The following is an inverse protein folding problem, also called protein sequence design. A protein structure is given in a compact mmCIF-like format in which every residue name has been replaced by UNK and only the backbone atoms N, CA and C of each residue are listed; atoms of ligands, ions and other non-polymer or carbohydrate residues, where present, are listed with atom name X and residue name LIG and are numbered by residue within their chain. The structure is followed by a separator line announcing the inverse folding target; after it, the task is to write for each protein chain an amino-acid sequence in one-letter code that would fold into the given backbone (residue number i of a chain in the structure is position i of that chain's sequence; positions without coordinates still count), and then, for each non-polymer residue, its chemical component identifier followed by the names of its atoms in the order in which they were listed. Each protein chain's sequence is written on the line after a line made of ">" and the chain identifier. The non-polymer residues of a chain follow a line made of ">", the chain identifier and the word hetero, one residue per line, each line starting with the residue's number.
data_IF_927771368981
#
_entry.id   IF_927771368981
#
_cell.length_a   1.000
_cell.length_b   1.000
_cell.length_c   1.000
_cell.angle_alpha   90.00
_cell.angle_beta   90.00
_cell.angle_gamma   90.00
#
_symmetry.space_group_name_H-M   'P 1'
#
loop_
_entity.id
_entity.type
_entity.pdbx_description
1 polymer ?
#
# COMPACT_ATOMS: atom_id res chain seq x y z
N UNK A 1 -7.80 20.45 -1.63
CA UNK A 1 -8.58 19.48 -2.01
C UNK A 1 -9.48 19.54 -2.93
N UNK A 2 -9.24 18.34 -4.11
CA UNK A 2 -9.88 18.42 -5.12
C UNK A 2 -11.35 17.55 -4.87
N UNK A 3 -12.30 18.85 -5.37
CA UNK A 3 -13.68 18.68 -4.47
C UNK A 3 -14.49 17.08 -5.56
N UNK A 4 -13.68 16.61 -7.02
CA UNK A 4 -13.59 15.73 -7.40
C UNK A 4 -13.06 14.20 -6.90
N UNK A 5 -12.62 13.61 -6.08
CA UNK A 5 -12.02 12.63 -5.71
C UNK A 5 -13.03 12.29 -4.61
N UNK A 6 -13.83 12.89 -3.58
CA UNK A 6 -14.28 13.00 -2.50
C UNK A 6 -15.75 12.86 -3.39
N UNK A 7 -16.00 13.93 -4.25
CA UNK A 7 -17.44 13.65 -5.03
C UNK A 7 -17.51 11.75 -6.03
N UNK A 8 -16.37 11.89 -6.85
CA UNK A 8 -16.68 10.42 -6.38
C UNK A 8 -16.45 9.11 -5.92
N UNK A 9 -15.82 9.25 -4.40
CA UNK A 9 -15.98 8.54 -3.30
C UNK A 9 -17.50 8.08 -3.16
N UNK A 10 -17.52 9.74 -2.59
CA UNK A 10 -19.25 9.75 -2.19
C UNK A 10 -20.02 9.37 -2.65
N UNK A 11 -19.85 9.92 -4.74
CA UNK A 11 -20.87 8.85 -5.64
C UNK A 11 -21.20 7.74 -5.65
N UNK A 12 -19.92 7.44 -5.52
CA UNK A 12 -19.53 5.62 -5.96
C UNK A 12 -20.40 5.04 -4.26
N UNK A 13 -20.24 5.58 -3.18
CA UNK A 13 -20.85 5.46 -1.95
C UNK A 13 -22.78 5.13 -1.97
N UNK A 14 -22.96 6.53 -2.67
CA UNK A 14 -24.57 6.84 -2.77
C UNK A 14 -25.08 5.79 -4.31
N UNK A 15 -23.86 5.28 -4.86
CA UNK A 15 -24.55 4.48 -6.23
C UNK A 15 -23.75 2.79 -6.60
N UNK A 16 -23.06 2.80 -5.10
CA UNK A 16 -22.39 1.86 -5.24
C UNK A 16 -23.35 0.17 -4.58
N UNK A 17 -23.35 -0.29 -5.82
CA UNK A 17 -24.46 -2.05 -6.07
C UNK A 17 -24.16 -2.85 -4.52
N UNK A 18 -22.89 -2.79 -3.88
CA UNK A 18 -22.36 -2.87 -2.58
C UNK A 18 -23.50 -2.81 -1.53
N UNK A 19 -24.46 -1.59 -1.51
CA UNK A 19 -25.89 -1.88 -0.57
C UNK A 19 -26.50 -2.02 -1.53
N UNK A 20 -26.88 -2.36 -2.93
CA UNK A 20 -28.17 -3.01 -3.61
C UNK A 20 -27.85 -3.67 -4.84
N UNK A 21 -28.02 -4.74 -5.32
CA UNK A 21 -28.18 -5.71 -6.44
C UNK A 21 -26.59 -5.54 -7.39
N UNK A 22 -26.12 -6.87 -7.67
CA UNK A 22 -25.70 -7.46 -8.22
C UNK A 22 -25.54 -6.88 -9.91
N UNK A 23 -24.47 -6.30 -10.36
CA UNK A 23 -24.33 -6.38 -11.61
C UNK A 23 -22.36 -6.53 -11.72
N UNK A 24 -22.15 -7.85 -12.13
CA UNK A 24 -20.89 -7.82 -12.63
C UNK A 24 -19.91 -7.47 -13.98
N UNK A 25 -19.83 -6.44 -14.29
CA UNK A 25 -19.17 -5.65 -14.85
C UNK A 25 -17.79 -4.95 -13.98
N UNK A 26 -16.90 -5.09 -14.27
CA UNK A 26 -15.62 -4.44 -13.16
C UNK A 26 -15.38 -2.72 -14.44
N UNK A 27 -15.34 -1.86 -12.82
CA UNK A 27 -15.45 -0.80 -13.61
C UNK A 27 -14.14 -0.14 -13.81
N UNK A 28 -14.37 0.53 -15.17
CA UNK A 28 -13.25 0.55 -16.22
C UNK A 28 -11.71 1.32 -15.16
N UNK A 29 -12.18 1.69 -13.60
CA UNK A 29 -11.12 2.72 -12.76
C UNK A 29 -9.90 1.35 -12.58
N UNK A 30 -10.07 -0.22 -12.62
CA UNK A 30 -9.24 -1.37 -12.52
C UNK A 30 -8.08 -1.87 -14.19
N UNK A 31 -8.59 -0.77 -15.32
CA UNK A 31 -7.91 -0.91 -16.47
C UNK A 31 -6.60 -0.11 -16.60
N UNK A 32 -5.45 -0.39 -17.70
CA UNK A 32 -4.56 0.33 -17.94
C UNK A 32 -5.47 1.29 -18.92
N UNK A 33 -6.55 1.00 -19.90
CA UNK A 33 -6.73 2.03 -20.83
C UNK A 33 -7.45 2.49 -20.38
N UNK A 34 -8.18 2.73 -19.05
CA UNK A 34 -8.86 4.20 -18.41
C UNK A 34 -8.11 5.16 -18.17
N UNK A 35 -6.53 4.87 -17.04
CA UNK A 35 -5.97 5.37 -16.81
C UNK A 35 -5.30 5.78 -17.54
N UNK A 36 -4.47 5.69 -18.47
CA UNK A 36 -4.24 5.93 -19.70
C UNK A 36 -5.01 7.53 -20.49
N UNK A 37 -5.72 7.44 -21.02
CA UNK A 37 -6.93 8.24 -21.39
C UNK A 37 -7.13 9.47 -20.45
N UNK A 38 -6.81 9.15 -19.50
CA UNK A 38 -6.81 10.12 -18.15
C UNK A 38 -5.70 10.97 -18.47
N UNK A 39 -4.06 10.15 -18.07
CA UNK A 39 -2.92 10.96 -18.00
C UNK A 39 -2.54 11.61 -19.19
N UNK A 40 -2.51 11.15 -20.38
CA UNK A 40 -2.95 11.77 -21.87
C UNK A 40 -3.65 13.06 -22.17
N UNK A 41 -5.06 13.15 -21.11
CA UNK A 41 -5.64 14.36 -20.72
C UNK A 41 -5.00 15.57 -19.94
N UNK A 42 -4.34 14.83 -19.13
CA UNK A 42 -3.51 15.31 -18.01
C UNK A 42 -2.46 16.33 -18.19
N UNK A 43 -2.03 15.94 -19.91
CA UNK A 43 -0.72 16.75 -20.15
C UNK A 43 0.84 17.05 -19.18
N UNK A 44 0.60 15.84 -18.29
CA UNK A 44 1.70 16.08 -17.72
C UNK A 44 1.76 17.26 -16.22
N UNK A 45 0.17 16.92 -15.64
CA UNK A 45 -0.10 17.78 -14.70
C UNK A 45 -0.14 16.82 -13.48
N UNK A 46 0.22 17.30 -12.22
CA UNK A 46 0.04 16.29 -11.16
C UNK A 46 -1.80 16.35 -10.92
N UNK A 47 -2.20 15.36 -10.22
CA UNK A 47 -3.55 14.89 -10.31
C UNK A 47 -3.08 13.91 -9.30
N UNK A 48 -3.76 14.24 -7.54
CA UNK A 48 -3.44 14.11 -6.51
C UNK A 48 -5.02 13.61 -6.04
N UNK A 49 -4.74 12.13 -5.56
CA UNK A 49 -6.03 11.30 -5.15
C UNK A 49 -6.04 11.63 -3.25
N UNK A 50 -6.89 11.77 -2.73
CA UNK A 50 -6.46 11.93 -1.11
C UNK A 50 -6.15 13.00 -0.45
N UNK A 51 -5.28 13.16 0.08
CA UNK A 51 -4.27 13.84 0.83
C UNK A 51 -3.26 14.70 0.23
N UNK A 52 -2.80 15.82 0.29
CA UNK A 52 -1.67 16.59 -0.37
C UNK A 52 -0.49 15.75 -0.06
N UNK A 53 0.62 15.54 -1.09
CA UNK A 53 1.54 14.44 -0.50
C UNK A 53 2.45 15.45 0.24
N UNK A 54 2.61 16.39 0.62
CA UNK A 54 3.25 17.34 1.45
C UNK A 54 2.56 17.19 3.03
N UNK A 55 1.19 16.46 2.95
CA UNK A 55 1.07 16.55 4.59
C UNK A 55 1.30 14.95 4.91
N UNK A 56 1.72 14.18 3.99
CA UNK A 56 1.75 12.78 4.56
C UNK A 56 3.57 12.22 4.93
N UNK A 57 4.02 13.33 4.25
CA UNK A 57 5.47 12.80 4.53
C UNK A 57 5.76 12.96 5.80
N UNK A 58 5.54 13.85 6.96
CA UNK A 58 5.73 14.54 8.18
C UNK A 58 5.57 12.81 8.78
N UNK A 59 3.97 12.71 8.35
CA UNK A 59 3.53 11.35 9.08
C UNK A 59 4.17 9.78 8.87
N UNK A 60 4.56 9.84 7.43
CA UNK A 60 5.72 8.47 7.07
C UNK A 60 7.36 9.31 7.96
N UNK A 61 7.68 9.90 8.89
CA UNK A 61 8.89 10.37 9.47
C UNK A 61 8.45 10.14 11.02
N UNK A 62 7.21 9.73 11.69
CA UNK A 62 7.10 9.63 12.96
C UNK A 62 7.99 8.61 13.64
N UNK A 63 8.48 8.25 14.73
CA UNK A 63 9.70 7.67 15.28
C UNK A 63 9.15 7.46 17.38
N UNK A 64 8.80 6.88 17.57
CA UNK A 64 8.76 5.89 19.01
C UNK A 64 6.94 5.91 19.36
N UNK A 65 6.79 4.63 19.67
CA UNK A 65 6.12 4.26 21.27
C UNK A 65 4.48 4.06 20.90
N UNK A 66 3.78 4.54 20.00
CA UNK A 66 2.33 3.92 19.27
C UNK A 66 2.20 4.72 17.95
N UNK A 67 1.99 3.62 17.11
CA UNK A 67 1.37 3.09 15.93
C UNK A 67 1.83 4.05 14.76
N UNK A 68 3.40 4.98 14.88
CA UNK A 68 3.47 5.28 13.31
C UNK A 68 4.41 4.54 12.56
N UNK A 69 4.94 5.71 11.34
CA UNK A 69 5.20 4.57 10.17
C UNK A 69 6.60 5.20 9.65
N UNK A 70 7.72 4.87 9.91
CA UNK A 70 8.87 5.75 9.37
C UNK A 70 9.81 5.15 8.31
N UNK A 71 10.05 6.34 7.43
CA UNK A 71 10.93 6.31 6.53
C UNK A 71 12.38 6.41 6.56
N UNK A 72 12.62 5.05 7.44
CA UNK A 72 14.14 4.17 7.43
C UNK A 72 15.03 4.14 6.54
N UNK A 73 15.94 4.43 6.58
CA UNK A 73 16.91 4.10 5.53
C UNK A 73 16.45 2.29 4.96
N UNK A 74 17.12 2.29 3.72
CA UNK A 74 16.29 1.21 2.80
C UNK A 74 15.50 1.44 1.36
N UNK A 75 15.23 0.42 1.02
CA UNK A 75 14.10 0.27 -0.19
C UNK A 75 12.76 0.88 -0.14
N UNK A 76 12.19 2.15 -0.63
CA UNK A 76 11.07 1.89 -0.68
C UNK A 76 10.40 1.87 -1.95
N UNK A 77 9.12 1.02 -1.70
CA UNK A 77 8.27 1.14 -3.61
C UNK A 77 7.07 2.24 -3.29
N UNK A 78 6.65 3.31 -4.02
CA UNK A 78 5.48 3.55 -4.16
C UNK A 78 4.58 2.79 -5.27
N UNK A 79 3.80 2.42 -5.16
CA UNK A 79 2.51 1.53 -6.16
C UNK A 79 1.33 2.20 -6.41
N UNK A 80 1.15 2.53 -7.86
CA UNK A 80 -0.25 2.78 -8.48
C UNK A 80 0.26 4.50 -8.59
N UNK A 81 1.01 5.18 -8.75
CA UNK A 81 1.77 6.27 -8.19
C UNK A 81 0.88 7.56 -9.07
N UNK A 82 0.70 6.90 -10.18
CA UNK A 82 0.09 8.41 -11.11
C UNK A 82 1.20 9.34 -11.26
N UNK A 83 0.42 10.55 -11.34
CA UNK A 83 1.13 11.38 -11.68
C UNK A 83 1.84 12.55 -9.87
N UNK A 84 1.25 11.55 -9.38
CA UNK A 84 1.41 12.16 -7.76
C UNK A 84 3.01 12.50 -7.39
N UNK A 85 3.47 13.29 -6.96
CA UNK A 85 4.55 13.83 -6.46
C UNK A 85 5.45 13.43 -4.79
N UNK A 86 4.70 12.69 -4.63
CA UNK A 86 4.81 11.94 -3.25
C UNK A 86 6.52 10.72 -3.22
N UNK A 87 6.67 10.45 -4.03
CA UNK A 87 7.87 9.90 -4.33
C UNK A 87 8.98 10.53 -3.90
N UNK A 88 9.13 11.79 -4.87
CA UNK A 88 10.03 12.97 -5.39
C UNK A 88 10.62 13.23 -3.29
N UNK A 89 9.12 13.62 -2.79
CA UNK A 89 8.64 14.49 -1.53
C UNK A 89 9.55 13.45 -0.65
N UNK A 90 8.88 12.44 -0.57
CA UNK A 90 10.26 11.46 0.50
C UNK A 90 11.27 10.89 0.22
N UNK A 91 11.80 10.95 -1.39
CA UNK A 91 13.16 10.94 -1.49
C UNK A 91 14.12 12.43 -1.07
N UNK A 92 13.71 13.27 -0.63
CA UNK A 92 13.73 14.97 -0.05
C UNK A 92 14.09 14.78 1.27
N UNK A 93 12.76 14.14 1.93
CA UNK A 93 12.56 14.27 3.40
C UNK A 93 13.77 12.74 3.91
N UNK A 94 13.38 11.76 3.38
CA UNK A 94 13.90 10.51 3.96
C UNK A 94 15.77 10.77 4.02
N UNK A 95 16.45 12.03 3.47
CA UNK A 95 17.60 11.91 3.17
C UNK A 95 18.91 11.19 2.95
N UNK A 96 19.80 10.51 3.87
CA UNK A 96 20.80 9.46 3.18
C UNK A 96 20.46 8.39 3.67
N UNK A 97 20.12 7.52 2.29
CA UNK A 97 20.19 6.11 2.66
C UNK A 97 18.73 5.29 2.47
N UNK A 98 17.61 6.48 2.30
CA UNK A 98 16.33 6.07 1.56
C UNK A 98 16.26 6.06 0.33
N UNK A 99 16.34 5.15 -0.75
CA UNK A 99 16.13 4.55 -1.83
C UNK A 99 14.35 4.60 -2.30
N UNK A 100 13.83 5.38 -3.19
CA UNK A 100 12.60 5.51 -3.38
C UNK A 100 12.44 5.13 -5.02
N UNK A 101 11.34 3.98 -4.81
CA UNK A 101 10.96 3.84 -6.55
C UNK A 101 9.44 3.95 -6.57
N UNK A 102 9.21 4.29 -7.96
CA UNK A 102 7.75 4.78 -8.37
C UNK A 102 7.39 3.56 -9.21
N UNK A 103 5.99 3.06 -8.95
CA UNK A 103 5.74 2.57 -10.17
C UNK A 103 4.29 2.74 -10.42
N UNK A 104 3.82 2.08 -12.06
CA UNK A 104 2.49 2.26 -11.86
C UNK A 104 2.38 1.36 -12.90
N UNK A 105 1.25 0.78 -14.07
CA UNK A 105 1.08 -0.52 -14.31
C UNK A 105 1.09 0.82 -16.19
N UNK A 106 0.54 1.72 -16.05
CA UNK A 106 0.46 2.74 -17.67
C UNK A 106 2.42 3.15 -17.82
N UNK A 107 2.56 2.85 -18.82
CA UNK A 107 3.52 2.64 -19.56
C UNK A 107 3.65 5.02 -19.62
N UNK A 108 2.39 5.23 -19.96
CA UNK A 108 2.30 6.71 -20.20
C UNK A 108 2.61 6.96 -18.77
N UNK A 109 1.97 7.21 -17.73
CA UNK A 109 2.80 8.01 -16.76
C UNK A 109 4.05 7.83 -16.41
N UNK A 110 4.50 6.47 -16.05
CA UNK A 110 5.72 6.24 -15.95
C UNK A 110 6.67 6.85 -16.66
N UNK A 111 6.79 7.34 -18.07
CA UNK A 111 7.51 8.05 -19.20
C UNK A 111 7.18 9.29 -18.44
N UNK A 112 5.88 9.73 -18.62
CA UNK A 112 6.14 11.50 -17.91
C UNK A 112 6.15 11.68 -16.86
N UNK A 113 6.32 10.78 -16.01
CA UNK A 113 7.16 10.91 -14.40
C UNK A 113 8.59 10.72 -14.41
N UNK A 114 9.25 9.55 -15.04
CA UNK A 114 10.83 9.92 -15.15
C UNK A 114 11.34 10.82 -15.80
N UNK A 115 10.76 11.29 -16.53
CA UNK A 115 11.10 13.05 -17.14
C UNK A 115 11.17 13.77 -16.47
N UNK A 116 10.38 13.77 -15.40
CA UNK A 116 10.18 15.27 -14.53
C UNK A 116 10.77 14.92 -12.98
N UNK A 117 10.74 14.15 -12.49
CA UNK A 117 11.33 13.57 -11.46
C UNK A 117 13.12 12.74 -11.43
N UNK A 118 13.82 13.59 -10.52
CA UNK A 118 15.36 13.16 -10.61
C UNK A 118 15.64 12.21 -9.39
N UNK A 119 15.95 11.37 -9.48
CA UNK A 119 16.96 10.96 -8.58
C UNK A 119 15.57 9.67 -7.43
N UNK A 120 14.56 9.35 -8.41
CA UNK A 120 13.46 8.43 -8.38
C UNK A 120 13.44 7.34 -9.31
N UNK A 121 13.89 5.91 -8.71
CA UNK A 121 13.59 4.85 -10.01
C UNK A 121 12.23 4.76 -10.21
N UNK A 122 12.26 5.04 -11.65
CA UNK A 122 10.54 5.02 -11.91
C UNK A 122 10.63 3.62 -12.88
N UNK A 123 9.47 2.93 -12.62
CA UNK A 123 9.24 1.07 -13.68
C UNK A 123 7.68 1.15 -13.77
N UNK A 124 7.86 0.55 -14.90
CA UNK A 124 6.05 -0.12 -15.42
C UNK A 124 6.20 -1.57 -14.76
N UNK A 125 4.78 -1.05 -13.87
CA UNK A 125 4.41 -2.67 -13.22
C UNK A 125 3.33 -2.78 -12.73
N UNK A 126 2.62 -3.79 -12.80
CA UNK A 126 1.20 -3.81 -12.13
C UNK A 126 1.56 -4.73 -10.94
N UNK A 127 1.29 -4.14 -10.00
CA UNK A 127 1.35 -5.05 -8.55
C UNK A 127 0.18 -6.14 -8.20
N UNK A 128 -1.04 -6.02 -8.98
CA UNK A 128 -1.90 -7.39 -9.04
C UNK A 128 -0.49 -8.74 -9.72
N UNK A 129 0.29 -8.27 -10.37
CA UNK A 129 1.32 -9.32 -11.17
C UNK A 129 2.17 -9.62 -10.45
N UNK A 130 2.61 -8.60 -9.49
CA UNK A 130 4.07 -8.84 -8.59
C UNK A 130 4.72 -7.79 -8.48
N UNK A 131 5.47 -7.56 -7.22
CA UNK A 131 6.36 -6.64 -7.08
C UNK A 131 7.80 -7.15 -6.89
N UNK A 132 7.96 -8.17 -6.88
CA UNK A 132 9.53 -8.79 -6.50
C UNK A 132 8.98 -9.72 -5.06
N UNK A 133 10.32 -10.20 -4.61
CA UNK A 133 10.27 -11.23 -3.31
C UNK A 133 10.92 -10.52 -2.42
N UNK A 134 11.06 -10.30 -0.92
CA UNK A 134 11.50 -9.81 -0.09
C UNK A 134 12.38 -8.66 -0.80
N UNK A 135 12.23 -7.59 -1.25
CA UNK A 135 12.99 -6.57 -2.31
C UNK A 135 12.78 -5.10 -1.69
N UNK A 136 11.65 -5.06 -0.53
CA UNK A 136 11.24 -3.44 -0.10
C UNK A 136 11.29 -3.73 1.89
N UNK A 137 12.16 -2.66 1.90
CA UNK A 137 11.67 -1.87 2.91
C UNK A 137 10.21 -1.68 3.72
N UNK A 138 9.71 -0.93 2.71
CA UNK A 138 8.73 -0.24 2.91
C UNK A 138 7.42 -0.63 1.45
N UNK A 139 6.27 -0.57 1.54
CA UNK A 139 5.52 -0.46 0.63
C UNK A 139 4.71 0.75 0.62
N UNK A 140 4.52 1.63 -0.43
CA UNK A 140 3.55 2.96 0.01
C UNK A 140 2.39 2.88 -1.14
N UNK A 141 0.92 3.01 -1.11
CA UNK A 141 -0.04 3.05 -1.89
C UNK A 141 -0.57 4.54 -1.24
N UNK A 142 -1.82 5.06 -2.12
CA UNK A 142 -2.28 6.30 -1.61
C UNK A 142 -3.22 6.26 -3.51
N UNK A 143 -4.52 5.93 -2.61
CA UNK A 143 -5.37 5.28 -3.60
C UNK A 143 -5.66 4.75 -4.43
N UNK A 144 -4.52 3.71 -4.59
CA UNK A 144 -4.46 2.38 -5.94
C UNK A 144 -5.31 1.57 -5.09
N UNK A 145 -5.72 1.07 -3.67
CA UNK A 145 -6.52 0.09 -3.20
C UNK A 145 -7.67 1.16 -2.98
N UNK A 146 -8.28 2.15 -3.51
CA UNK A 146 -9.61 2.45 -3.34
C UNK A 146 -10.05 2.60 -4.91
N UNK A 147 -8.73 2.55 -5.67
CA UNK A 147 -9.95 2.39 -7.24
C UNK A 147 -9.86 0.94 -7.69
N UNK A 148 -9.20 0.11 -7.18
CA UNK A 148 -9.53 -1.61 -7.01
C UNK A 148 -10.84 -1.69 -6.43
N UNK A 149 -11.48 -1.08 -4.97
CA UNK A 149 -12.48 -1.28 -4.47
C UNK A 149 -13.76 -0.78 -5.45
N UNK A 150 -13.49 0.98 -5.56
CA UNK A 150 -14.41 1.15 -6.34
C UNK A 150 -14.85 0.75 -7.90
N UNK A 151 -13.34 -0.16 -8.05
CA UNK A 151 -13.85 -0.68 -9.34
C UNK A 151 -14.68 -2.30 -8.84
N UNK A 152 -15.14 -2.87 -7.81
CA UNK A 152 -15.86 -3.74 -7.52
C UNK A 152 -14.37 -5.06 -7.74
N UNK A 153 -13.13 -4.49 -7.33
CA UNK A 153 -12.12 -5.62 -7.79
C UNK A 153 -11.32 -6.35 -6.68
N UNK A 154 -12.64 -6.86 -5.75
CA UNK A 154 -11.63 -7.67 -4.07
C UNK A 154 -10.83 -8.49 -4.60
N UNK A 155 -11.05 -9.13 -5.64
CA UNK A 155 -10.08 -10.02 -5.76
C UNK A 155 -8.48 -9.54 -6.24
N UNK A 156 -8.90 -8.26 -7.04
CA UNK A 156 -7.28 -7.37 -7.27
C UNK A 156 -6.70 -6.92 -5.95
N UNK A 157 -8.10 -6.29 -5.12
CA UNK A 157 -7.33 -5.85 -3.77
C UNK A 157 -6.69 -6.81 -3.06
N UNK A 158 -7.33 -8.37 -2.77
CA UNK A 158 -6.48 -9.41 -2.51
C UNK A 158 -5.11 -9.71 -3.20
N UNK A 159 -4.81 -9.73 -4.53
CA UNK A 159 -3.72 -10.01 -4.79
C UNK A 159 -2.70 -8.65 -4.74
N UNK A 160 -3.03 -7.50 -4.22
CA UNK A 160 -1.95 -6.55 -4.35
C UNK A 160 -1.42 -6.89 -2.85
N UNK A 161 -2.47 -7.18 -1.99
CA UNK A 161 -2.26 -7.13 -0.54
C UNK A 161 -1.25 -8.53 -0.48
N UNK A 162 -1.56 -9.59 -1.35
CA UNK A 162 -0.45 -10.37 -1.04
C UNK A 162 0.72 -10.53 -2.15
N UNK A 163 0.57 -9.89 -3.59
CA UNK A 163 2.11 -9.40 -4.02
C UNK A 163 2.87 -8.63 -2.49
N UNK A 164 2.43 -7.50 -2.24
CA UNK A 164 2.52 -6.96 -1.37
C UNK A 164 3.52 -7.14 -0.03
N UNK A 165 3.22 -8.46 0.53
CA UNK A 165 3.52 -9.09 1.42
C UNK A 165 4.60 -9.92 0.74
N UNK A 166 4.80 -10.53 -0.19
CA UNK A 166 6.08 -11.13 -0.49
C UNK A 166 6.99 -10.48 -1.25
N UNK A 167 6.89 -9.15 -1.56
CA UNK A 167 7.83 -8.23 -2.08
C UNK A 167 8.23 -7.57 -0.72
N UNK A 168 7.56 -7.12 0.26
CA UNK A 168 8.42 -6.64 1.60
C UNK A 168 9.36 -7.41 2.36
N UNK A 169 10.80 -7.03 2.93
CA UNK A 169 10.99 -7.77 3.59
C UNK A 169 10.51 -8.54 5.06
N UNK A 170 11.38 -9.55 5.82
CA UNK A 170 10.36 -9.73 7.11
C UNK A 170 10.33 -8.33 8.10
N UNK A 171 9.68 -8.11 8.60
CA UNK A 171 9.45 -6.52 9.29
C UNK A 171 9.12 -5.66 8.96
N UNK A 172 8.92 -5.52 7.52
CA UNK A 172 8.32 -4.47 6.70
C UNK A 172 7.40 -4.35 6.86
N UNK A 173 7.13 -2.92 6.36
CA UNK A 173 6.12 -2.19 6.41
C UNK A 173 4.98 -1.79 4.71
N UNK A 174 3.99 -1.93 4.90
CA UNK A 174 2.74 -1.18 3.95
C UNK A 174 2.32 -0.61 4.52
N UNK A 175 2.23 0.53 3.85
CA UNK A 175 1.22 1.93 4.25
C UNK A 175 0.35 2.34 3.06
N UNK A 176 -0.67 2.26 3.66
CA UNK A 176 -1.93 2.92 2.48
C UNK A 176 -2.46 3.64 3.08
N UNK A 177 -2.76 4.85 2.13
CA UNK A 177 -3.51 5.99 2.58
C UNK A 177 -5.08 5.37 1.57
N UNK A 178 -6.40 5.61 1.84
CA UNK A 178 -7.20 5.24 1.68
C UNK A 178 -8.60 5.89 2.35
N UNK A 179 -9.32 6.01 1.20
CA UNK A 179 -11.13 7.12 2.09
C UNK A 179 -11.83 5.57 2.56
N UNK A 180 -11.53 4.21 2.42
CA UNK A 180 -12.29 3.45 3.10
C UNK A 180 -12.45 3.13 4.64
N UNK A 181 -13.04 2.91 5.11
CA UNK A 181 -12.93 3.03 6.68
C UNK A 181 -12.60 1.23 6.96
N UNK A 182 -11.52 1.36 8.16
CA UNK A 182 -11.40 -0.02 8.33
C UNK A 182 -12.18 -1.12 8.25
N UNK A 183 -13.53 -0.59 8.99
CA UNK A 183 -14.56 -2.53 8.95
C UNK A 183 -14.86 -2.82 7.71
N UNK A 184 -14.49 -2.09 6.47
CA UNK A 184 -14.43 -2.22 4.71
C UNK A 184 -13.42 -3.53 4.91
N UNK A 185 -12.24 -1.79 4.68
CA UNK A 185 -11.19 -2.51 3.94
C UNK A 185 -10.28 -4.33 4.63
N UNK A 186 -9.97 -3.83 6.00
CA UNK A 186 -9.34 -4.58 6.64
C UNK A 186 -9.89 -6.00 6.15
N UNK A 187 -10.83 -6.54 6.17
CA UNK A 187 -10.88 -8.40 5.71
C UNK A 187 -11.20 -8.33 3.84
N UNK A 188 -10.66 -7.22 2.91
CA UNK A 188 -9.73 -7.67 1.52
C UNK A 188 -8.38 -7.63 1.77
N UNK A 189 -7.52 -7.48 2.84
CA UNK A 189 -6.13 -6.93 3.19
C UNK A 189 -5.43 -8.45 3.55
N UNK A 190 -6.53 -9.62 3.37
CA UNK A 190 -5.63 -10.77 3.61
C UNK A 190 -5.38 -11.16 5.47
N UNK A 191 -5.96 -12.23 6.04
CA UNK A 191 -6.03 -12.90 7.20
C UNK A 191 -4.81 -13.86 7.31
N UNK A 192 -3.61 -13.92 7.00
CA UNK A 192 -2.53 -14.64 7.39
C UNK A 192 -1.13 -14.22 7.19
N UNK A 193 -0.78 -13.24 6.24
CA UNK A 193 0.98 -12.32 5.96
C UNK A 193 0.85 -11.40 7.20
N UNK A 194 -0.05 -10.69 7.68
CA UNK A 194 0.11 -9.81 8.63
C UNK A 194 0.29 -9.59 9.56
N UNK A 195 1.49 -9.15 10.69
CA UNK A 195 1.89 -9.26 11.98
C UNK A 195 0.81 -8.64 12.88
N UNK A 196 0.61 -7.40 12.15
CA UNK A 196 -0.72 -6.28 12.58
C UNK A 196 -1.19 -5.28 11.71
N UNK A 197 -1.95 -5.12 11.70
CA UNK A 197 -2.91 -4.17 10.80
C UNK A 197 -3.33 -2.89 12.28
N UNK A 198 -3.09 -1.50 11.81
CA UNK A 198 -3.71 -0.55 12.86
C UNK A 198 -4.25 0.01 11.71
N UNK A 199 -5.13 1.40 11.71
CA UNK A 199 -5.94 2.05 11.13
C UNK A 199 -5.69 3.99 11.81
N UNK A 200 -5.07 4.75 11.29
CA UNK A 200 -5.31 6.16 11.94
C UNK A 200 -6.55 6.77 11.41
N UNK A 201 -7.43 7.34 11.76
CA UNK A 201 -8.03 8.33 11.13
C UNK A 201 -7.48 9.84 11.05
N UNK A 202 -6.82 9.80 9.80
CA UNK A 202 -6.53 11.34 9.34
C UNK A 202 -7.83 12.42 9.33
N UNK A 203 -7.70 13.62 8.75
CA UNK A 203 -8.75 14.71 8.76
C UNK A 203 -10.00 14.24 7.55
N UNK A 204 -9.32 13.07 6.35
CA UNK A 204 -10.56 13.23 5.82
C UNK A 204 -10.15 11.62 4.99
N UNK A 205 -9.06 10.69 5.81
CA UNK A 205 -9.11 9.68 5.07
C UNK A 205 -8.29 8.77 5.93
N UNK A 206 -7.97 7.29 6.08
CA UNK A 206 -7.28 6.63 7.08
C UNK A 206 -5.93 6.35 6.58
N UNK A 207 -4.86 6.11 7.01
CA UNK A 207 -3.77 5.84 7.11
C UNK A 207 -3.56 4.39 7.51
N UNK A 208 -3.45 3.22 6.90
CA UNK A 208 -3.32 1.65 7.22
C UNK A 208 -1.67 1.75 7.28
N UNK A 209 -1.27 0.73 8.46
CA UNK A 209 0.32 0.87 8.47
C UNK A 209 -0.13 -1.64 8.52
N UNK A 210 0.30 -1.98 7.81
CA UNK A 210 0.44 -3.37 8.11
C UNK A 210 2.20 -3.79 7.95
N UNK A 211 2.18 -4.37 9.37
CA UNK A 211 3.30 -5.25 9.83
C UNK A 211 3.46 -6.57 9.10
N UNK A 212 4.78 -6.87 8.06
CA UNK A 212 5.13 -8.46 7.56
C UNK A 212 5.58 -9.10 8.92
N UNK A 213 4.96 -10.04 8.92
CA UNK A 213 5.50 -11.26 9.83
C UNK A 213 6.87 -11.05 9.98
N UNK A 214 7.73 -11.41 10.40
CA UNK A 214 9.20 -11.74 10.88
C UNK A 214 8.97 -13.26 11.02
N UNK A 215 10.52 -13.57 10.53
CA UNK A 215 10.91 -15.30 10.12
C UNK A 215 10.43 -16.01 11.05
N UNK A 216 10.62 -15.56 12.51
CA UNK A 216 10.57 -15.77 13.59
C UNK A 216 8.82 -16.35 14.11
N UNK A 217 8.06 -15.47 13.86
CA UNK A 217 6.83 -15.75 13.79
C UNK A 217 5.74 -16.56 13.20
N UNK A 218 6.65 -17.36 12.63
CA UNK A 218 5.77 -18.51 11.70
C UNK A 218 5.78 -19.44 12.52
N UNK A 219 6.44 -19.59 13.55
CA UNK A 219 6.23 -20.89 14.48
C UNK A 219 5.62 -21.31 15.67
N UNK A 220 4.32 -20.55 15.35
CA UNK A 220 2.60 -21.11 15.93
C UNK A 220 1.98 -22.08 15.45
N UNK A 221 2.26 -22.86 14.59
CA UNK A 221 1.23 -24.05 14.38
C UNK A 221 2.22 -25.41 14.27
N UNK A 222 2.33 -25.48 15.16
CA UNK A 222 2.65 -27.37 15.30
C UNK A 222 3.69 -27.59 16.86
N UNK A 223 3.04 -28.68 17.32
CA UNK A 223 3.84 -29.58 18.02
C UNK A 223 4.47 -29.65 18.95
N UNK A 224 3.71 -29.31 20.61
CA UNK A 224 3.55 -29.40 21.62
C UNK A 224 4.76 -30.76 22.18
N UNK A 225 5.84 -30.48 21.81
CA UNK A 225 6.89 -32.18 22.73
C UNK A 225 6.52 -31.75 24.01
N UNK A 226 6.29 -32.24 24.79
CA UNK A 226 6.86 -32.63 26.08
C UNK A 226 8.16 -33.25 26.04
N UNK A 227 9.26 -31.89 26.95
CA UNK A 227 10.39 -32.94 27.19
C UNK A 227 10.26 -33.28 28.77
N UNK A 228 10.24 -34.20 28.49
CA UNK A 228 10.59 -35.29 29.36
C UNK A 228 12.30 -35.14 30.09
N UNK A 229 11.47 -34.54 31.79
CA UNK A 229 13.01 -34.54 32.46
C UNK A 229 13.32 -35.69 32.86
N UNK A 230 14.36 -35.97 32.53
CA UNK A 230 15.14 -37.19 33.11
C UNK A 230 16.18 -36.59 34.26
N UNK A 231 15.30 -37.01 35.82
CA UNK A 231 16.32 -37.09 36.87
C UNK A 231 17.13 -37.56 36.88
N UNK A 232 18.35 -36.86 37.09
CA UNK A 232 19.64 -37.33 37.57
C UNK A 232 19.63 -37.77 39.30
N UNK A 233 20.41 -38.88 39.46
CA UNK A 233 20.19 -39.39 40.74
C UNK A 233 21.59 -38.69 41.29
N UNK A 234 21.55 -38.28 42.64
CA UNK A 234 22.40 -38.17 43.53
C UNK A 234 22.24 -39.22 44.17
N UNK A 235 23.68 -39.91 44.44
CA UNK A 235 24.51 -41.00 45.27
C UNK A 235 25.19 -39.83 46.48
N UNK A 236 24.86 -40.08 47.55
CA UNK A 236 25.43 -40.33 48.62
C UNK A 236 25.33 -41.10 49.91
#
# INVERSE_FOLDING_TARGET
>A
MSKFGRSMIDFARANSPFFKSSTTQATPLSTPSYWNAIYNKLKGENFEWAVEPTSLVPTYQTVDGATHTSLTPGRWLVVGNGTSNLPQLMKEAGGKGVEVTACDFSQTVVKQMKSRQTGVEWVEMDCQSGIGEEKWDGVIDKGLIDGLYLAKDAEGVGKVSKNISKGLVPGGRWLTVSYTKKDYLSPLLGKGEWAKITAEELETVYLYSLLKRGENDQGGRGGGRKRRRRGRRNVR
#
